data_IF_368822986665
#
_entry.id   IF_368822986665
#
_cell.length_a   1.000
_cell.length_b   1.000
_cell.length_c   1.000
_cell.angle_alpha   90.00
_cell.angle_beta   90.00
_cell.angle_gamma   90.00
#
_symmetry.space_group_name_H-M   'P 1'
#
loop_
_entity.id
_entity.type
_entity.pdbx_description
1 polymer ?
#
# COMPACT_ATOMS: atom_id res chain seq x y z
N UNK A 1 1.15 -33.14 28.56
CA UNK A 1 1.63 -31.54 29.48
C UNK A 1 0.88 -30.80 28.04
N UNK A 2 -0.12 -30.13 28.10
CA UNK A 2 -1.51 -29.72 27.16
C UNK A 2 -1.00 -28.43 27.44
N UNK A 3 -0.55 -27.33 26.46
CA UNK A 3 -0.44 -26.22 26.36
C UNK A 3 -1.83 -25.52 25.84
N UNK A 4 -2.86 -24.76 26.64
CA UNK A 4 -3.74 -24.85 26.41
C UNK A 4 -4.09 -23.61 25.47
N UNK A 5 -5.32 -23.58 25.09
CA UNK A 5 -5.88 -22.34 24.09
C UNK A 5 -6.03 -20.87 24.14
N UNK A 6 -5.09 -20.48 25.28
CA UNK A 6 -4.87 -18.82 25.43
C UNK A 6 -3.81 -18.62 24.66
N UNK A 7 -2.94 -19.38 24.12
CA UNK A 7 -2.00 -18.79 23.25
C UNK A 7 -2.86 -18.44 21.86
N UNK A 8 -3.87 -19.53 21.44
CA UNK A 8 -4.46 -18.98 20.18
C UNK A 8 -5.50 -18.03 20.17
N UNK A 9 -6.29 -17.37 21.10
CA UNK A 9 -6.90 -16.59 21.13
C UNK A 9 -6.09 -15.30 21.28
N UNK A 10 -4.71 -15.13 22.14
CA UNK A 10 -3.86 -13.91 21.70
C UNK A 10 -3.45 -13.51 20.63
N UNK A 11 -3.17 -14.68 20.07
CA UNK A 11 -3.07 -14.61 18.33
C UNK A 11 -3.68 -14.41 17.71
N UNK A 12 -5.48 -15.33 17.80
CA UNK A 12 -6.18 -14.13 16.93
C UNK A 12 -6.17 -12.66 17.46
N UNK A 13 -6.54 -12.12 18.66
CA UNK A 13 -6.56 -10.94 18.73
C UNK A 13 -5.22 -10.10 18.46
N UNK A 14 -3.69 -10.66 17.99
CA UNK A 14 -3.16 -10.07 17.59
C UNK A 14 -2.94 -9.97 16.38
N UNK A 15 -3.48 -11.04 15.23
CA UNK A 15 -4.18 -10.76 14.14
C UNK A 15 -4.98 -9.99 13.92
N UNK A 16 -6.10 -10.11 14.58
CA UNK A 16 -7.04 -8.71 14.43
C UNK A 16 -6.85 -7.40 14.37
N UNK A 17 -5.68 -7.22 15.21
CA UNK A 17 -5.13 -5.47 15.12
C UNK A 17 -4.02 -5.24 14.54
N UNK A 18 -3.59 -6.30 13.75
CA UNK A 18 -2.32 -6.17 13.03
C UNK A 18 -2.84 -6.06 11.25
N UNK A 19 -4.09 -7.00 11.12
CA UNK A 19 -4.70 -7.07 9.51
C UNK A 19 -4.90 -5.63 8.90
N UNK A 20 -4.53 -5.38 7.75
CA UNK A 20 -4.64 -4.02 7.39
C UNK A 20 -6.51 -4.09 6.84
N UNK A 21 -7.16 -2.74 7.36
CA UNK A 21 -8.50 -2.43 6.96
C UNK A 21 -8.29 -1.91 5.57
N UNK A 22 -9.23 -2.67 4.65
CA UNK A 22 -9.22 -1.85 2.98
C UNK A 22 -10.46 -0.94 3.17
N UNK A 23 -10.17 0.47 2.86
CA UNK A 23 -11.93 0.28 2.04
C UNK A 23 -11.85 0.94 0.80
N UNK A 24 -12.55 0.85 -0.15
CA UNK A 24 -12.54 1.69 -1.39
C UNK A 24 -14.33 2.59 -1.70
N UNK A 25 -13.76 3.54 -1.79
CA UNK A 25 -14.44 4.49 -1.97
C UNK A 25 -14.98 5.02 -3.60
N UNK A 26 -15.69 4.51 -4.48
CA UNK A 26 -15.59 5.44 -5.72
C UNK A 26 -16.74 6.11 -6.15
N UNK A 27 -17.64 6.95 -4.86
CA UNK A 27 -18.29 8.03 -5.06
C UNK A 27 -17.61 9.22 -4.46
N UNK A 28 -16.69 9.28 -3.78
CA UNK A 28 -15.87 10.71 -3.24
C UNK A 28 -15.22 11.32 -3.85
N UNK A 29 -14.47 10.96 -5.28
CA UNK A 29 -13.91 11.27 -6.53
C UNK A 29 -14.82 11.21 -8.06
N UNK A 30 -14.79 12.23 -8.79
CA UNK A 30 -15.20 12.06 -10.26
C UNK A 30 -14.36 11.17 -11.20
N UNK A 31 -13.04 11.18 -10.97
CA UNK A 31 -12.26 10.89 -11.95
C UNK A 31 -11.47 9.63 -10.93
N UNK A 32 -11.76 9.23 -10.07
CA UNK A 32 -10.81 7.76 -9.84
C UNK A 32 -11.50 7.14 -8.76
N UNK A 33 -10.99 6.03 -8.05
CA UNK A 33 -11.11 5.10 -7.35
C UNK A 33 -10.29 5.59 -6.31
N UNK A 34 -11.10 5.98 -4.75
CA UNK A 34 -9.95 5.80 -3.77
C UNK A 34 -9.57 4.69 -3.06
N UNK A 35 -8.75 3.97 -2.97
CA UNK A 35 -8.83 3.08 -1.69
C UNK A 35 -7.49 3.47 -0.73
N UNK A 36 -7.90 3.23 0.42
CA UNK A 36 -7.87 3.60 1.68
C UNK A 36 -7.49 1.88 2.35
N UNK A 37 -5.95 2.48 2.89
CA UNK A 37 -5.53 1.16 3.63
C UNK A 37 -5.12 1.87 5.01
N UNK A 38 -5.66 1.34 5.88
CA UNK A 38 -5.17 1.80 7.26
C UNK A 38 -4.23 0.16 8.16
N UNK A 39 -3.56 0.41 8.50
CA UNK A 39 -2.50 -0.47 9.22
C UNK A 39 -1.30 -0.14 10.38
N UNK A 40 -1.04 -1.53 10.88
CA UNK A 40 -0.24 -0.93 12.21
C UNK A 40 0.56 -0.99 11.46
N UNK A 41 1.65 -0.09 11.78
CA UNK A 41 3.30 0.16 11.45
C UNK A 41 4.12 -1.43 11.42
N UNK A 42 4.44 -2.08 10.63
CA UNK A 42 5.25 -3.14 10.16
C UNK A 42 5.65 -2.81 8.29
N UNK A 43 7.18 -3.03 8.19
CA UNK A 43 7.86 -3.31 6.87
C UNK A 43 6.97 -3.76 5.96
N UNK A 44 7.07 -3.03 4.55
CA UNK A 44 6.28 -3.62 3.70
C UNK A 44 4.39 -3.75 2.93
N UNK A 45 3.72 -3.29 3.76
CA UNK A 45 2.72 -3.13 3.60
C UNK A 45 2.39 -2.07 2.56
N UNK A 46 2.83 -0.98 1.83
CA UNK A 46 3.00 0.01 1.01
C UNK A 46 3.12 -0.35 0.32
N UNK A 47 4.28 -1.15 -0.12
CA UNK A 47 5.13 -1.89 -1.30
C UNK A 47 4.31 -2.81 -1.81
N UNK A 48 3.71 -3.91 -1.01
CA UNK A 48 2.56 -4.78 -1.40
C UNK A 48 1.34 -4.11 -1.52
N UNK A 49 0.76 -3.09 -1.55
CA UNK A 49 -0.23 -2.05 -1.74
C UNK A 49 -0.41 -1.84 -3.45
N UNK A 50 1.38 -1.11 -3.24
CA UNK A 50 1.37 -0.93 -4.30
C UNK A 50 1.84 -1.70 -5.67
N UNK A 51 2.38 -3.22 -5.55
CA UNK A 51 1.96 -4.07 -6.14
C UNK A 51 0.84 -4.93 -6.99
N UNK A 52 0.19 -5.02 -5.93
CA UNK A 52 -1.03 -5.76 -5.61
C UNK A 52 -2.06 -4.53 -7.14
N UNK A 53 -1.90 -2.93 -6.36
CA UNK A 53 -2.32 -2.09 -7.76
C UNK A 53 -2.10 -2.24 -9.11
N UNK A 54 -0.26 -2.37 -8.79
CA UNK A 54 0.09 -2.53 -10.59
C UNK A 54 -0.04 -3.44 -11.45
N UNK A 55 0.11 -5.11 -10.43
CA UNK A 55 -0.31 -6.22 -10.86
C UNK A 55 -1.64 -6.49 -11.26
N UNK A 56 -2.79 -5.51 -10.97
CA UNK A 56 -4.16 -5.01 -11.54
C UNK A 56 -4.28 -4.70 -12.97
N UNK A 57 -3.17 -4.09 -13.45
CA UNK A 57 -2.53 -2.96 -14.40
C UNK A 57 -3.54 -1.70 -14.16
N UNK A 58 -3.60 -0.90 -12.48
CA UNK A 58 -4.52 -0.14 -12.49
C UNK A 58 -3.12 0.89 -12.14
N UNK A 59 -3.87 2.09 -12.79
CA UNK A 59 -2.86 3.58 -12.82
C UNK A 59 -3.50 4.19 -11.53
N UNK A 60 -2.03 4.31 -10.92
CA UNK A 60 -1.94 5.34 -9.94
C UNK A 60 -2.00 6.53 -10.17
N UNK A 61 -2.98 7.93 -9.50
CA UNK A 61 -3.05 9.37 -9.74
C UNK A 61 -2.14 9.94 -8.95
N UNK A 62 -2.71 9.45 -7.43
CA UNK A 62 -2.41 10.50 -6.77
C UNK A 62 -2.21 9.45 -5.44
N UNK A 63 -0.99 9.77 -4.42
CA UNK A 63 -0.84 8.72 -3.35
C UNK A 63 -0.90 9.94 -2.25
N UNK A 64 -1.84 9.44 -0.87
CA UNK A 64 -1.50 10.06 0.30
C UNK A 64 -1.03 9.24 1.28
N UNK A 65 0.37 9.22 2.05
CA UNK A 65 0.74 8.13 2.49
C UNK A 65 1.31 8.99 4.43
N UNK A 66 0.44 8.88 5.09
CA UNK A 66 0.40 9.25 6.90
C UNK A 66 0.98 8.67 7.22
N UNK A 67 1.79 8.91 8.64
CA UNK A 67 2.22 7.50 9.40
C UNK A 67 2.19 8.44 10.41
N UNK A 68 1.53 7.78 11.74
CA UNK A 68 1.06 8.52 13.47
C UNK A 68 2.17 7.93 14.61
N UNK A 69 3.12 7.37 13.99
CA UNK A 69 4.23 6.43 15.11
C UNK A 69 3.42 4.59 15.16
N UNK A 70 2.38 4.61 15.35
CA UNK A 70 1.80 3.22 15.73
C UNK A 70 1.05 2.51 14.07
N UNK A 71 0.65 2.98 13.45
CA UNK A 71 -0.75 3.13 12.18
C UNK A 71 0.14 3.68 10.81
N UNK A 72 -0.23 3.39 9.58
CA UNK A 72 -0.13 4.13 8.51
C UNK A 72 -1.56 4.33 7.86
N UNK A 73 -1.87 5.42 7.52
CA UNK A 73 -3.10 5.56 6.67
C UNK A 73 -2.71 5.53 5.20
N UNK A 74 -2.91 5.20 4.40
CA UNK A 74 -2.33 5.38 3.10
C UNK A 74 -3.84 5.56 1.87
N UNK A 75 -3.78 6.63 1.77
CA UNK A 75 -4.68 6.49 -0.07
C UNK A 75 -4.45 6.72 -1.09
N UNK A 76 -4.52 5.57 -2.13
CA UNK A 76 -4.35 5.94 -3.11
C UNK A 76 -5.56 6.39 -4.09
N UNK A 77 -5.19 6.86 -5.23
CA UNK A 77 -6.04 7.85 -6.15
C UNK A 77 -5.88 6.68 -7.23
N UNK A 78 -7.18 5.38 -7.80
CA UNK A 78 -6.45 4.96 -8.60
C UNK A 78 -7.25 4.95 -10.12
N UNK A 79 -7.04 4.37 -11.48
CA UNK A 79 -7.89 4.24 -12.27
C UNK A 79 -7.67 2.97 -12.94
N UNK A 80 -8.61 2.93 -13.86
CA UNK A 80 -7.96 1.62 -14.96
C UNK A 80 -6.94 2.40 -15.87
N UNK A 81 -6.46 1.75 -16.77
CA UNK A 81 -5.43 1.78 -17.81
C UNK A 81 -6.04 3.24 -19.13
N UNK A 82 -6.82 3.10 -19.03
CA UNK A 82 -8.05 3.97 -20.05
C UNK A 82 -7.91 5.38 -19.05
N UNK A 83 -8.19 5.82 -17.89
CA UNK A 83 -8.41 6.89 -16.73
C UNK A 83 -9.59 6.62 -16.43
N UNK A 84 -10.58 6.18 -16.55
CA UNK A 84 -11.44 5.81 -16.13
C UNK A 84 -11.36 5.72 -14.27
N UNK A 85 -13.02 5.68 -13.82
CA UNK A 85 -12.60 4.09 -12.56
C UNK A 85 -12.70 2.80 -12.50
N UNK A 86 -12.95 2.26 -11.63
CA UNK A 86 -12.83 1.16 -11.49
C UNK A 86 -14.53 0.79 -11.54
N UNK A 87 -15.13 0.09 -12.39
CA UNK A 87 -16.49 0.26 -12.77
C UNK A 87 -16.54 -1.46 -12.19
N UNK A 88 -15.62 -2.77 -12.41
CA UNK A 88 -15.70 -4.23 -12.05
C UNK A 88 -15.53 -4.36 -10.89
N UNK A 89 -16.77 -4.77 -10.14
CA UNK A 89 -17.04 -5.36 -8.82
C UNK A 89 -15.78 -6.46 -8.52
N UNK A 90 -15.64 -7.27 -9.42
CA UNK A 90 -14.88 -8.21 -9.56
C UNK A 90 -13.00 -7.77 -9.33
N UNK A 91 -12.44 -7.06 -9.69
CA UNK A 91 -11.57 -6.45 -9.20
C UNK A 91 -11.95 -5.69 -8.05
N UNK A 92 -12.62 -4.72 -7.31
CA UNK A 92 -12.44 -4.30 -6.02
C UNK A 92 -12.68 -5.13 -5.33
N UNK A 93 -13.76 -6.04 -5.13
CA UNK A 93 -13.67 -7.30 -4.53
C UNK A 93 -12.12 -8.09 -4.12
N UNK A 94 -11.19 -7.93 -5.55
CA UNK A 94 -10.04 -8.86 -5.28
C UNK A 94 -9.35 -7.52 -4.90
N UNK A 95 -9.26 -6.51 -4.75
CA UNK A 95 -8.39 -5.26 -4.44
C UNK A 95 -8.74 -5.82 -2.61
N UNK A 96 -10.09 -5.72 -2.57
CA UNK A 96 -10.37 -5.70 -0.76
C UNK A 96 -9.22 -6.88 -0.44
N UNK A 97 -9.96 -8.05 -0.98
CA UNK A 97 -9.27 -9.25 -0.64
C UNK A 97 -7.71 -9.15 -0.43
N UNK A 98 -7.17 -8.80 -1.64
CA UNK A 98 -6.06 -9.50 -1.77
C UNK A 98 -4.98 -8.59 -0.59
N UNK A 99 -5.68 -6.86 -0.33
CA UNK A 99 -4.98 -6.59 0.61
C UNK A 99 -5.14 -6.20 2.09
N UNK A 100 -6.72 -6.63 2.24
CA UNK A 100 -7.43 -7.31 3.55
C UNK A 100 -6.67 -8.65 4.14
N UNK A 101 -6.00 -9.51 3.13
CA UNK A 101 -5.22 -10.78 3.75
C UNK A 101 -3.67 -10.32 3.65
N UNK A 102 -3.27 -9.22 3.51
CA UNK A 102 -1.61 -9.39 3.55
C UNK A 102 -1.54 -9.64 4.71
N UNK A 103 -0.58 -10.79 5.04
CA UNK A 103 -0.17 -11.77 5.59
C UNK A 103 1.43 -11.28 5.97
N UNK A 104 1.71 -10.85 6.85
CA UNK A 104 3.40 -10.65 6.92
C UNK A 104 4.40 -11.75 6.58
N UNK A 105 3.78 -12.62 5.73
CA UNK A 105 4.71 -13.87 4.99
C UNK A 105 5.31 -13.04 3.67
N UNK A 106 6.59 -13.00 4.07
CA UNK A 106 7.26 -12.59 2.53
C UNK A 106 7.18 -11.39 1.20
N UNK A 107 7.62 -10.81 1.80
CA UNK A 107 7.52 -9.57 0.62
C UNK A 107 8.27 -10.23 -0.07
N UNK A 108 7.76 -10.60 -1.27
CA UNK A 108 8.05 -11.36 -2.69
C UNK A 108 8.82 -10.70 -3.10
N UNK A 109 10.14 -10.78 -3.26
CA UNK A 109 11.40 -10.61 -4.12
C UNK A 109 10.69 -9.77 -6.04
N UNK A 110 11.06 -8.82 -6.02
CA UNK A 110 10.42 -8.32 -7.25
C UNK A 110 11.86 -8.75 -7.87
N UNK A 111 11.82 -10.19 -9.31
CA UNK A 111 12.92 -10.29 -9.99
C UNK A 111 12.65 -8.90 -11.36
N UNK A 112 13.11 -8.20 -11.26
CA UNK A 112 13.54 -6.91 -12.48
C UNK A 112 12.85 -5.22 -11.85
N UNK A 113 12.27 -5.57 -10.82
CA UNK A 113 11.91 -4.06 -10.01
C UNK A 113 12.50 -3.61 -9.15
N UNK A 114 13.38 -2.38 -9.38
CA UNK A 114 14.38 -2.01 -7.80
C UNK A 114 12.83 -1.35 -7.23
N UNK A 115 12.79 -1.56 -6.19
CA UNK A 115 11.74 -0.63 -5.65
C UNK A 115 12.73 0.13 -3.83
N UNK A 116 12.74 1.26 -4.03
CA UNK A 116 13.51 1.93 -3.03
C UNK A 116 12.47 2.90 -2.01
N UNK A 117 12.77 2.19 -1.07
CA UNK A 117 11.94 2.82 0.01
C UNK A 117 12.98 3.55 0.63
N UNK A 118 12.71 5.06 1.04
CA UNK A 118 12.91 6.15 1.87
C UNK A 118 12.44 6.21 2.90
N UNK A 119 12.88 6.25 3.78
CA UNK A 119 12.63 6.62 5.51
C UNK A 119 13.01 7.87 6.22
N UNK A 120 12.58 9.06 6.13
CA UNK A 120 13.31 10.28 6.89
C UNK A 120 12.28 11.27 7.00
N UNK A 121 12.86 12.37 7.24
CA UNK A 121 12.20 14.04 7.62
C UNK A 121 12.81 14.62 6.05
N UNK A 122 11.09 15.11 5.72
CA UNK A 122 10.94 15.82 4.39
C UNK A 122 12.57 16.73 4.42
N UNK A 123 13.05 17.21 3.27
CA UNK A 123 14.01 18.46 3.38
C UNK A 123 13.57 18.61 1.70
N UNK A 124 13.11 19.88 0.95
CA UNK A 124 13.63 20.36 0.08
C UNK A 124 14.98 19.79 -0.89
N UNK A 125 14.76 18.93 -1.85
CA UNK A 125 15.94 18.55 -2.88
C UNK A 125 16.30 17.09 -2.13
N UNK A 126 15.55 16.59 -1.45
CA UNK A 126 16.07 15.25 -0.84
C UNK A 126 15.89 14.57 -1.88
N UNK A 127 14.78 14.58 -2.46
CA UNK A 127 14.58 13.38 -3.61
C UNK A 127 15.32 13.88 -4.79
N UNK A 128 15.94 15.25 -5.32
CA UNK A 128 16.73 15.29 -6.27
C UNK A 128 18.29 15.24 -6.11
N UNK A 129 18.71 14.72 -4.57
CA UNK A 129 19.75 14.16 -4.16
C UNK A 129 19.92 12.80 -4.39
N UNK A 130 18.92 12.28 -4.30
CA UNK A 130 18.41 10.78 -4.51
C UNK A 130 18.76 9.91 -5.51
N UNK A 131 17.90 10.50 -6.42
CA UNK A 131 17.74 10.43 -8.08
C UNK A 131 18.73 10.46 -8.93
N UNK A 132 19.76 11.76 -7.84
CA UNK A 132 20.97 12.16 -8.86
C UNK A 132 22.38 10.87 -8.86
N UNK A 133 22.43 10.53 -7.88
CA UNK A 133 23.29 9.41 -7.61
C UNK A 133 23.27 7.65 -7.54
N UNK A 134 22.17 7.40 -8.18
CA UNK A 134 21.38 6.68 -8.49
C UNK A 134 21.09 6.01 -9.88
N UNK A 135 20.61 6.67 -10.58
CA UNK A 135 19.53 6.62 -11.57
C UNK A 135 19.97 7.56 -13.09
N UNK A 136 20.27 8.22 -12.55
CA UNK A 136 20.57 9.41 -14.04
C UNK A 136 19.27 9.72 -14.64
N UNK A 137 18.49 9.86 -13.59
CA UNK A 137 17.00 10.52 -13.91
C UNK A 137 16.43 11.67 -12.96
N UNK A 138 16.67 12.88 -14.11
CA UNK A 138 16.47 14.05 -13.90
C UNK A 138 14.75 14.67 -13.52
N UNK A 139 14.58 14.40 -12.13
CA UNK A 139 13.73 14.48 -11.60
C UNK A 139 13.57 16.21 -11.12
N UNK A 140 12.36 16.63 -11.93
CA UNK A 140 11.97 17.86 -11.73
C UNK A 140 11.01 18.02 -10.76
N UNK A 141 10.97 18.67 -9.50
CA UNK A 141 9.79 18.82 -8.62
C UNK A 141 8.88 20.61 -8.92
N UNK A 142 8.21 20.61 -9.58
CA UNK A 142 8.05 22.17 -9.35
C UNK A 142 7.76 22.81 -7.72
#
# INVERSE_FOLDING_TARGET
MEWPAYLDEYEKLVFRMTTPRVMIDNAGCSNSTRVMIDSARKHGILLEAVQVLTDLNLSIKKAYISSDGRWFMDVFHVTDLDGNKLTDESVISYIEQSLGTIHYASAKCIDGLTALELTGTDRIGLLSEVFCSTLGIRVQCS
#
